data_IF_883998501158
#
_entry.id   IF_883998501158
#
_cell.length_a   1.000
_cell.length_b   1.000
_cell.length_c   1.000
_cell.angle_alpha   90.00
_cell.angle_beta   90.00
_cell.angle_gamma   90.00
#
_symmetry.space_group_name_H-M   'P 1'
#
loop_
_entity.id
_entity.type
_entity.pdbx_description
1 polymer ?
#
# COMPACT_ATOMS: atom_id res chain seq x y z
N UNK A 1 -20.47 -0.23 12.85
CA UNK A 1 -19.01 -0.08 13.27
C UNK A 1 -19.13 1.41 13.92
N UNK A 2 -19.00 1.34 14.91
CA UNK A 2 -18.18 2.28 16.17
C UNK A 2 -17.18 3.48 15.41
N UNK A 3 -17.23 4.61 15.55
CA UNK A 3 -16.10 5.42 14.75
C UNK A 3 -14.10 4.94 15.07
N UNK A 4 -14.44 4.32 16.17
CA UNK A 4 -12.99 3.90 16.85
C UNK A 4 -12.56 2.82 16.14
N UNK A 5 -13.30 1.84 16.00
CA UNK A 5 -13.08 0.67 14.88
C UNK A 5 -12.64 1.05 13.55
N UNK A 6 -13.50 2.19 13.44
CA UNK A 6 -13.25 2.52 11.50
C UNK A 6 -12.09 3.62 11.39
N UNK A 7 -11.36 4.02 12.05
CA UNK A 7 -10.26 4.82 12.75
C UNK A 7 -9.18 3.68 12.41
N UNK A 8 -9.06 2.36 13.69
CA UNK A 8 -8.11 1.25 13.77
C UNK A 8 -7.99 0.89 12.40
N UNK A 9 -9.63 0.97 11.80
CA UNK A 9 -8.83 -0.28 10.15
C UNK A 9 -8.23 0.97 9.38
N UNK A 10 -8.53 2.20 9.23
CA UNK A 10 -7.93 3.62 8.29
C UNK A 10 -6.22 3.24 9.16
N UNK A 11 -5.68 3.20 10.17
CA UNK A 11 -4.51 2.81 10.58
C UNK A 11 -3.99 1.89 10.04
N UNK A 12 -4.53 0.73 10.28
CA UNK A 12 -4.00 -0.48 9.93
C UNK A 12 -3.97 -0.14 8.33
N UNK A 13 -4.33 -0.12 7.32
CA UNK A 13 -4.08 0.22 5.95
C UNK A 13 -3.10 1.21 5.49
N UNK A 14 -2.49 2.34 6.53
CA UNK A 14 -1.73 3.11 6.02
C UNK A 14 0.11 2.93 7.00
N UNK A 15 0.08 1.94 8.18
CA UNK A 15 0.86 1.70 9.01
C UNK A 15 1.36 0.43 8.94
N UNK A 16 0.36 -0.53 8.70
CA UNK A 16 0.82 -2.21 8.34
C UNK A 16 0.70 -2.57 7.15
N UNK A 17 -0.23 -2.38 6.26
CA UNK A 17 -0.30 -3.40 4.85
C UNK A 17 -1.56 -2.88 4.48
N UNK A 18 -1.49 -1.79 3.26
CA UNK A 18 -2.94 -1.85 2.25
C UNK A 18 -3.72 -2.84 2.00
N UNK A 19 -4.91 -2.86 2.62
CA UNK A 19 -6.13 -4.00 2.35
C UNK A 19 -6.59 -4.64 3.32
N UNK A 20 -5.47 -4.64 4.63
CA UNK A 20 -5.33 -5.03 5.80
C UNK A 20 -6.45 -4.46 6.85
N UNK A 21 -6.89 -3.77 7.06
CA UNK A 21 -7.57 -2.45 7.24
C UNK A 21 -9.13 -2.48 6.23
N UNK A 22 -9.04 -3.02 5.42
CA UNK A 22 -9.84 -2.20 4.54
C UNK A 22 -10.90 -4.06 5.19
N UNK A 23 -10.05 -5.27 4.59
CA UNK A 23 -10.90 -6.72 5.14
C UNK A 23 -11.24 -6.39 6.86
N UNK A 24 -11.40 -6.19 7.84
CA UNK A 24 -11.42 -5.51 9.08
C UNK A 24 -11.98 -5.27 9.63
N UNK A 25 -12.30 -4.53 7.80
CA UNK A 25 -13.76 -3.34 8.10
C UNK A 25 -14.88 -3.51 6.86
N UNK A 26 -14.91 -5.32 6.53
CA UNK A 26 -15.54 -5.82 5.85
C UNK A 26 -15.41 -5.55 4.29
N UNK A 27 -14.40 -5.20 4.36
CA UNK A 27 -14.39 -4.68 2.41
C UNK A 27 -13.19 -5.55 2.00
N UNK A 28 -14.17 -6.46 1.03
CA UNK A 28 -13.44 -7.46 0.24
C UNK A 28 -12.30 -6.63 -0.60
N UNK A 29 -12.39 -5.76 -1.14
CA UNK A 29 -11.23 -4.96 -2.19
C UNK A 29 -10.55 -4.94 -1.60
N UNK A 30 -10.01 -5.29 0.05
CA UNK A 30 -8.79 -5.42 1.04
C UNK A 30 -7.60 -6.34 0.47
N UNK A 31 -8.33 -7.43 -0.24
CA UNK A 31 -7.74 -8.55 -0.79
C UNK A 31 -6.74 -8.36 -2.34
N UNK A 32 -7.28 -7.15 -3.02
CA UNK A 32 -6.80 -6.63 -4.30
C UNK A 32 -5.91 -5.29 -3.76
N UNK A 33 -6.19 -4.84 -2.95
CA UNK A 33 -5.31 -3.97 -1.94
C UNK A 33 -3.88 -4.69 -1.50
N UNK A 34 -4.04 -5.83 -1.30
CA UNK A 34 -2.81 -6.55 -0.32
C UNK A 34 -1.98 -7.45 -1.11
N UNK A 35 -2.40 -7.79 -2.41
CA UNK A 35 -1.77 -8.30 -3.31
C UNK A 35 -1.08 -7.18 -4.06
N UNK A 36 -2.01 -6.04 -4.84
CA UNK A 36 -1.02 -5.02 -5.57
C UNK A 36 -0.26 -4.42 -5.08
N UNK A 37 -0.15 -4.44 -3.13
CA UNK A 37 1.04 -3.76 -2.77
C UNK A 37 1.89 -5.22 -2.79
N UNK A 38 2.01 -6.00 -2.36
CA UNK A 38 3.19 -7.63 -2.47
C UNK A 38 3.43 -7.68 -3.33
N UNK A 39 2.41 -7.13 -5.09
CA UNK A 39 3.27 -7.47 -6.03
C UNK A 39 4.48 -6.04 -6.53
N UNK A 40 3.90 -4.91 -6.23
CA UNK A 40 4.77 -3.82 -6.12
C UNK A 40 5.89 -3.91 -5.17
N UNK A 41 5.97 -4.29 -4.46
CA UNK A 41 6.99 -4.65 -3.18
C UNK A 41 7.97 -5.06 -3.82
N UNK A 42 7.62 -6.37 -3.88
CA UNK A 42 8.21 -7.65 -4.97
C UNK A 42 9.16 -7.11 -5.91
N UNK A 43 7.95 -6.15 -7.11
CA UNK A 43 8.76 -5.51 -7.88
C UNK A 43 10.27 -4.20 -7.89
N UNK A 44 9.61 -3.68 -6.93
CA UNK A 44 10.49 -2.88 -5.77
C UNK A 44 11.99 -3.64 -5.64
N UNK A 45 11.65 -4.71 -5.01
CA UNK A 45 12.62 -5.53 -4.20
C UNK A 45 13.42 -5.85 -4.92
N UNK A 46 13.10 -6.76 -6.36
CA UNK A 46 14.18 -7.26 -7.11
C UNK A 46 14.80 -5.96 -7.71
N UNK A 47 14.38 -5.21 -8.59
CA UNK A 47 15.47 -3.71 -8.74
C UNK A 47 16.49 -3.57 -7.42
N UNK A 48 15.91 -3.05 -5.85
CA UNK A 48 16.87 -2.96 -5.37
C UNK A 48 17.64 -3.80 -5.04
N UNK A 49 17.69 -5.11 -5.20
CA UNK A 49 18.76 -6.13 -4.75
C UNK A 49 19.74 -5.76 -6.30
N UNK A 50 19.07 -6.04 -7.40
CA UNK A 50 20.05 -6.07 -8.36
C UNK A 50 21.21 -4.86 -8.07
N UNK A 51 20.27 -3.54 -7.89
CA UNK A 51 20.98 -2.29 -7.83
C UNK A 51 21.72 -2.07 -6.84
N UNK A 52 21.76 -2.99 -5.82
CA UNK A 52 22.62 -3.18 -5.02
C UNK A 52 23.81 -4.17 -4.79
N UNK A 53 23.73 -4.99 -5.76
CA UNK A 53 24.49 -6.09 -5.80
C UNK A 53 25.48 -5.44 -7.31
N UNK A 54 24.69 -4.22 -7.95
CA UNK A 54 25.88 -3.53 -8.84
C UNK A 54 26.82 -2.60 -8.49
N UNK A 55 26.09 -2.35 -7.53
CA UNK A 55 26.31 -0.66 -6.68
C UNK A 55 27.80 -1.58 -5.66
N UNK A 56 27.71 -2.85 -5.31
CA UNK A 56 28.76 -2.89 -4.33
C UNK A 56 29.88 -3.87 -5.34
N UNK A 57 29.30 -4.50 -6.61
CA UNK A 57 30.58 -4.63 -7.74
C UNK A 57 31.53 -4.20 -8.65
N UNK A 58 30.51 -2.87 -8.92
CA UNK A 58 31.37 -1.68 -9.91
C UNK A 58 32.17 -0.63 -9.06
N UNK A 59 31.67 -1.04 -7.42
CA UNK A 59 32.28 0.32 -6.82
C UNK A 59 31.81 1.28 -7.27
N UNK A 60 30.85 1.90 -8.39
CA UNK A 60 30.61 3.07 -8.72
C UNK A 60 29.09 3.05 -8.75
N UNK A 61 28.58 4.02 -8.43
CA UNK A 61 26.37 4.48 -8.61
C UNK A 61 26.21 3.94 -10.03
N UNK A 62 25.12 3.07 -10.00
CA UNK A 62 24.80 2.73 -11.51
C UNK A 62 24.00 4.02 -11.83
N UNK A 63 24.40 5.01 -12.60
CA UNK A 63 23.66 6.26 -13.02
C UNK A 63 22.10 5.85 -14.10
N UNK A 64 22.63 5.01 -14.99
CA UNK A 64 21.71 4.60 -15.57
C UNK A 64 20.33 3.64 -15.46
N UNK A 65 20.50 3.44 -13.99
CA UNK A 65 19.90 2.49 -13.07
C UNK A 65 19.57 1.15 -13.34
N UNK A 66 20.02 0.61 -14.23
CA UNK A 66 20.26 -0.85 -15.05
C UNK A 66 18.69 -1.12 -15.73
N UNK A 67 19.35 -2.34 -16.39
CA UNK A 67 17.80 -3.36 -16.69
C UNK A 67 16.52 -2.84 -16.28
N UNK A 68 16.56 -3.89 -14.97
CA UNK A 68 15.43 -3.51 -14.04
C UNK A 68 14.64 -2.23 -14.06
N UNK A 69 15.34 -0.78 -13.76
CA UNK A 69 14.70 0.01 -13.68
C UNK A 69 13.32 0.49 -13.85
N UNK A 70 12.60 -0.07 -15.19
CA UNK A 70 10.88 -0.14 -15.74
C UNK A 70 10.78 -0.90 -14.48
N UNK A 71 11.26 -1.74 -13.84
CA UNK A 71 10.39 -3.12 -13.35
C UNK A 71 10.28 -2.45 -11.95
N UNK A 72 11.22 -1.80 -11.26
CA UNK A 72 11.45 -0.98 -10.13
C UNK A 72 10.36 0.21 -10.15
N UNK A 73 10.51 1.26 -11.14
CA UNK A 73 9.51 2.29 -11.00
C UNK A 73 7.62 1.55 -10.63
N UNK A 74 7.85 0.28 -11.78
CA UNK A 74 6.60 -0.13 -11.61
C UNK A 74 6.16 -0.37 -10.55
N UNK A 75 6.74 -1.17 -9.89
CA UNK A 75 6.78 -1.89 -8.95
C UNK A 75 6.41 -0.42 -7.57
N UNK A 76 7.14 0.42 -7.83
CA UNK A 76 6.75 1.48 -6.62
C UNK A 76 5.70 1.70 -7.11
N UNK A 77 5.11 2.49 -8.27
CA UNK A 77 3.82 2.98 -8.89
C UNK A 77 2.44 1.86 -8.49
N UNK A 78 3.03 0.70 -8.54
CA UNK A 78 1.79 -0.80 -8.30
C UNK A 78 1.50 -0.13 -6.45
N UNK A 79 2.32 -0.77 -5.71
CA UNK A 79 2.65 -0.12 -4.13
C UNK A 79 1.91 1.11 -3.80
N UNK A 80 2.31 2.34 -4.04
CA UNK A 80 1.99 3.66 -4.05
C UNK A 80 0.73 3.54 -4.59
N UNK A 81 -0.34 3.07 -5.61
CA UNK A 81 -1.68 3.32 -5.86
C UNK A 81 -1.87 1.95 -4.85
N UNK A 82 -1.48 1.09 -4.49
CA UNK A 82 -2.26 0.40 -3.06
C UNK A 82 -2.72 0.94 -2.13
N UNK A 83 -1.50 1.76 -1.91
CA UNK A 83 -1.42 2.52 -0.76
C UNK A 83 -2.78 3.83 -0.79
N UNK A 84 -2.55 4.86 -1.88
CA UNK A 84 -3.78 5.16 -2.12
C UNK A 84 -4.71 4.79 -1.89
N UNK A 85 -5.43 3.44 -2.70
CA UNK A 85 -5.99 3.00 -2.56
C UNK A 85 -6.97 2.27 -1.23
N UNK A 86 -6.15 1.94 -0.46
CA UNK A 86 -6.35 1.82 1.21
C UNK A 86 -6.11 2.99 1.92
N UNK A 87 -5.94 3.72 1.53
CA UNK A 87 -6.34 5.25 2.47
C UNK A 87 -7.77 5.76 1.95
N UNK A 88 -7.95 5.85 0.87
CA UNK A 88 -9.32 6.12 0.27
C UNK A 88 -10.37 5.38 1.00
N UNK A 89 -10.64 4.00 1.00
CA UNK A 89 -11.42 3.07 0.97
C UNK A 89 -11.51 3.30 3.27
N UNK A 90 -10.32 3.38 3.42
CA UNK A 90 -10.17 3.66 5.07
C UNK A 90 -11.08 5.15 5.34
N UNK A 91 -11.22 5.88 4.99
CA UNK A 91 -11.71 7.57 4.88
C UNK A 91 -13.26 7.15 4.60
N UNK A 92 -13.36 6.44 3.52
CA UNK A 92 -14.79 5.89 3.43
C UNK A 92 -15.22 5.32 4.62
N UNK A 93 -14.82 4.52 5.43
CA UNK A 93 -15.32 3.68 6.38
C UNK A 93 -15.71 4.74 7.83
N UNK A 94 -14.87 5.25 7.66
CA UNK A 94 -14.87 6.03 8.95
C UNK A 94 -15.91 7.50 8.45
N UNK A 95 -16.00 8.13 7.20
CA UNK A 95 -17.42 8.80 6.84
C UNK A 95 -18.67 7.97 6.92
N UNK A 96 -18.83 7.17 6.69
CA UNK A 96 -19.73 5.74 7.05
C UNK A 96 -20.03 5.46 7.96
N UNK A 97 -19.61 5.45 9.25
CA UNK A 97 -19.64 5.50 10.42
C UNK A 97 -20.03 6.99 11.51
N UNK A 98 -19.63 7.70 11.25
CA UNK A 98 -20.12 9.13 11.33
C UNK A 98 -21.36 9.52 11.24
N UNK A 99 -21.86 9.24 9.83
CA UNK A 99 -22.93 9.09 9.38
C UNK A 99 -24.25 8.37 9.71
N UNK A 100 -24.03 7.16 10.59
CA UNK A 100 -25.04 6.47 10.67
C UNK A 100 -25.32 6.67 12.30
N UNK A 101 -24.11 7.44 12.97
CA UNK A 101 -24.04 7.91 14.42
C UNK A 101 -24.84 9.06 14.71
N UNK A 102 -24.61 9.80 14.04
CA UNK A 102 -25.92 10.74 13.31
C UNK A 102 -27.44 10.80 13.18
N UNK A 103 -27.44 9.65 12.57
CA UNK A 103 -28.43 9.25 12.54
C UNK A 103 -29.33 8.33 13.49
N UNK A 104 -28.86 8.29 14.56
CA UNK A 104 -28.98 7.39 15.68
C UNK A 104 -29.65 8.96 16.83
N UNK A 105 -29.10 9.94 16.55
CA UNK A 105 -29.46 11.01 17.89
C UNK A 105 -30.50 11.30 17.00
#
# INVERSE_FOLDING_TARGET
MDEARAWACLMTNLLVLPGLGSLLGGRRAGWAQAALALVGFALSAVWLVWFGTAFLREGGFPLDGGPYLPVGVLGVALFAASWVWGLVTGLRLVSDSRRSDSRRI
#
